data_IF_041483201247
#
_entry.id   IF_041483201247
#
_cell.length_a   1.000
_cell.length_b   1.000
_cell.length_c   1.000
_cell.angle_alpha   90.00
_cell.angle_beta   90.00
_cell.angle_gamma   90.00
#
_symmetry.space_group_name_H-M   'P 1'
#
loop_
_entity.id
_entity.type
_entity.pdbx_description
1 polymer ?
#
# COMPACT_ATOMS: atom_id res chain seq x y z
N UNK A 1 -10.88 28.35 -12.73
CA UNK A 1 -11.34 27.88 -11.79
C UNK A 1 -10.06 27.09 -10.88
N UNK A 2 -9.93 27.08 -9.45
CA UNK A 2 -9.18 26.27 -9.27
C UNK A 2 -9.49 25.03 -7.89
N UNK A 3 -8.65 24.07 -8.78
CA UNK A 3 -8.92 22.96 -7.44
C UNK A 3 -8.28 22.68 -7.06
N UNK A 4 -8.30 22.73 -5.26
CA UNK A 4 -7.94 21.93 -4.37
C UNK A 4 -7.94 20.80 -4.19
N UNK A 5 -6.85 19.80 -4.17
CA UNK A 5 -6.75 18.18 -3.55
C UNK A 5 -6.24 18.26 -2.40
N UNK A 6 -6.95 17.55 -1.55
CA UNK A 6 -6.30 17.74 0.27
C UNK A 6 -7.06 16.27 0.69
N UNK A 7 -5.80 16.13 1.07
CA UNK A 7 -5.55 14.77 1.60
C UNK A 7 -5.99 14.56 3.39
N UNK A 8 -7.19 14.48 3.47
CA UNK A 8 -8.17 14.68 4.98
C UNK A 8 -7.85 13.07 5.87
N UNK A 9 -6.72 12.76 6.22
CA UNK A 9 -6.39 11.51 7.42
C UNK A 9 -6.62 11.82 8.74
N UNK A 10 -6.93 10.49 9.68
CA UNK A 10 -7.22 10.98 10.86
C UNK A 10 -6.64 9.44 11.79
N UNK A 11 -6.38 9.73 12.72
CA UNK A 11 -5.64 8.76 13.71
C UNK A 11 -6.31 8.30 15.28
N UNK A 12 -7.80 9.42 15.35
CA UNK A 12 -8.40 9.15 16.66
C UNK A 12 -9.86 10.02 16.24
N UNK A 13 -10.95 9.96 16.66
CA UNK A 13 -12.21 9.83 17.30
C UNK A 13 -12.26 11.29 17.05
N UNK A 14 -13.06 11.96 16.50
CA UNK A 14 -13.31 13.47 16.91
C UNK A 14 -12.30 14.51 16.01
N UNK A 15 -11.43 14.14 14.97
CA UNK A 15 -10.30 14.71 14.42
C UNK A 15 -11.04 15.62 12.92
N UNK A 16 -11.76 14.87 12.84
CA UNK A 16 -12.47 14.91 11.49
C UNK A 16 -13.50 15.95 11.03
N UNK A 17 -14.27 16.09 12.03
CA UNK A 17 -14.92 17.24 12.77
C UNK A 17 -14.07 18.39 12.36
N UNK A 18 -13.01 18.73 12.88
CA UNK A 18 -11.93 19.55 12.98
C UNK A 18 -11.62 20.25 11.25
N UNK A 19 -11.58 18.65 11.11
CA UNK A 19 -11.09 18.82 9.40
C UNK A 19 -12.02 19.32 8.18
N UNK A 20 -13.08 19.13 8.77
CA UNK A 20 -14.41 19.08 8.09
C UNK A 20 -14.55 20.64 8.24
N UNK A 21 -14.36 21.32 9.21
CA UNK A 21 -14.64 22.51 9.56
C UNK A 21 -13.67 24.04 8.79
N UNK A 22 -12.65 23.14 8.45
CA UNK A 22 -11.24 24.11 7.53
C UNK A 22 -11.73 23.60 6.22
N UNK A 23 -11.47 22.50 6.11
CA UNK A 23 -11.55 21.96 4.58
C UNK A 23 -13.03 22.68 3.70
N UNK A 24 -13.80 22.36 4.23
CA UNK A 24 -15.57 22.36 3.80
C UNK A 24 -15.52 21.93 2.61
N UNK A 25 -15.53 20.67 2.47
CA UNK A 25 -15.12 20.29 0.59
C UNK A 25 -16.53 20.19 0.12
N UNK A 26 -16.40 20.40 -1.65
CA UNK A 26 -17.65 20.18 -2.17
C UNK A 26 -17.71 18.78 -2.64
N UNK A 27 -16.35 18.62 -2.41
CA UNK A 27 -16.43 16.65 -3.14
C UNK A 27 -15.79 16.18 -2.42
N UNK A 28 -16.41 15.03 -1.65
CA UNK A 28 -15.83 14.41 -0.99
C UNK A 28 -15.55 12.83 -1.73
N UNK A 29 -13.96 12.42 -1.71
CA UNK A 29 -13.44 11.16 -2.12
C UNK A 29 -13.26 9.86 -1.45
N UNK A 30 -14.26 8.77 -1.37
CA UNK A 30 -13.32 8.07 -0.20
C UNK A 30 -12.73 7.21 -1.12
N UNK A 31 -11.79 6.09 -0.94
CA UNK A 31 -10.86 5.53 -1.83
C UNK A 31 -10.54 4.26 -0.88
N UNK A 32 -10.40 4.19 0.20
CA UNK A 32 -10.41 2.58 1.35
C UNK A 32 -10.84 2.96 2.70
N UNK A 33 -11.46 2.35 2.74
CA UNK A 33 -10.91 1.80 4.92
C UNK A 33 -10.44 0.67 4.74
N UNK A 34 -9.08 0.72 5.95
CA UNK A 34 -8.07 -0.01 6.15
C UNK A 34 -8.03 -0.20 7.75
N UNK A 35 -6.95 -1.41 8.08
CA UNK A 35 -6.49 -1.53 9.65
C UNK A 35 -5.71 -0.07 10.29
N UNK A 36 -5.29 0.77 9.33
CA UNK A 36 -4.46 1.92 9.95
C UNK A 36 -5.00 2.43 11.10
N UNK A 37 -4.79 2.79 11.71
CA UNK A 37 -5.00 3.43 13.29
C UNK A 37 -5.94 2.97 14.09
N UNK A 38 -6.60 1.32 13.53
CA UNK A 38 -7.74 0.82 14.55
C UNK A 38 -7.41 0.48 15.67
N UNK A 39 -6.51 0.47 16.48
CA UNK A 39 -6.50 0.81 17.69
C UNK A 39 -6.93 1.70 18.50
N UNK A 40 -7.42 3.18 17.78
CA UNK A 40 -7.95 4.35 18.64
C UNK A 40 -9.31 4.32 18.34
N UNK A 41 -10.63 3.19 17.48
CA UNK A 41 -11.30 2.95 17.13
C UNK A 41 -11.95 1.76 17.59
N UNK A 42 -13.48 1.69 18.26
CA UNK A 42 -14.17 0.53 18.69
C UNK A 42 -14.09 -0.72 17.81
N UNK A 43 -14.42 -0.22 16.48
CA UNK A 43 -14.68 -1.32 15.56
C UNK A 43 -14.31 -0.28 14.35
N UNK A 44 -14.52 -0.95 12.44
CA UNK A 44 -15.07 -0.23 11.57
C UNK A 44 -15.62 0.89 11.62
N UNK A 45 -16.76 0.23 11.67
CA UNK A 45 -17.97 0.73 11.34
C UNK A 45 -17.79 2.47 12.13
N UNK A 46 -17.62 2.13 13.49
CA UNK A 46 -17.35 3.78 14.13
C UNK A 46 -16.15 4.69 13.58
N UNK A 47 -14.83 3.85 12.87
CA UNK A 47 -13.86 4.75 12.16
C UNK A 47 -14.42 4.92 10.30
N UNK A 48 -15.61 4.04 9.80
CA UNK A 48 -16.00 4.90 8.97
C UNK A 48 -17.08 6.00 9.10
N UNK A 49 -17.97 5.61 10.39
CA UNK A 49 -18.96 7.11 10.97
C UNK A 49 -17.52 8.34 11.18
N UNK A 50 -16.24 8.03 11.86
CA UNK A 50 -15.83 9.51 11.82
C UNK A 50 -15.84 9.76 10.50
N UNK A 51 -14.71 9.13 9.32
CA UNK A 51 -14.51 9.37 8.59
C UNK A 51 -15.72 10.33 7.31
N UNK A 52 -16.86 9.68 7.37
CA UNK A 52 -18.19 10.08 6.78
C UNK A 52 -18.27 11.76 7.22
N UNK A 53 -17.46 12.28 8.91
CA UNK A 53 -18.04 13.53 9.23
C UNK A 53 -17.67 14.60 7.83
N UNK A 54 -16.51 13.97 7.17
CA UNK A 54 -16.13 14.80 6.44
C UNK A 54 -17.06 15.73 5.50
N UNK A 55 -18.07 14.52 4.87
CA UNK A 55 -18.90 14.43 3.93
C UNK A 55 -20.14 15.68 4.06
N UNK A 56 -20.18 15.88 5.15
CA UNK A 56 -21.64 16.72 6.18
C UNK A 56 -22.15 17.46 5.23
N UNK A 57 -21.55 18.69 4.51
CA UNK A 57 -21.87 19.19 3.90
C UNK A 57 -21.63 19.15 2.15
N UNK A 58 -20.43 18.18 1.86
CA UNK A 58 -20.34 17.87 0.58
C UNK A 58 -21.96 17.76 -0.52
N UNK A 59 -21.42 18.37 -1.73
CA UNK A 59 -22.79 18.39 -2.59
C UNK A 59 -22.51 16.62 -3.35
N UNK A 60 -21.18 16.57 -3.43
CA UNK A 60 -21.00 14.96 -4.14
C UNK A 60 -19.62 14.35 -3.52
N UNK A 61 -20.41 13.04 -3.45
CA UNK A 61 -19.74 11.87 -2.66
C UNK A 61 -19.12 10.71 -3.62
N UNK A 62 -17.87 10.64 -3.83
CA UNK A 62 -17.27 9.85 -4.90
C UNK A 62 -17.13 8.55 -3.92
N UNK A 63 -17.45 7.43 -3.85
CA UNK A 63 -16.86 5.90 -3.28
C UNK A 63 -16.62 4.75 -4.00
N UNK A 64 -16.74 4.17 -3.99
CA UNK A 64 -16.44 2.37 -4.03
C UNK A 64 -16.72 1.40 -3.32
N UNK A 65 -18.06 0.64 -3.92
CA UNK A 65 -19.30 0.24 -2.93
C UNK A 65 -18.80 -1.51 -2.90
N UNK A 66 -17.17 -1.87 -3.00
CA UNK A 66 -16.18 -2.87 -3.09
C UNK A 66 -16.04 -2.80 -1.32
N UNK A 67 -15.83 -1.43 -0.51
CA UNK A 67 -15.27 -1.12 0.44
C UNK A 67 -16.59 -1.43 1.53
N UNK A 68 -17.00 -2.43 2.23
CA UNK A 68 -18.05 -2.46 3.03
C UNK A 68 -17.18 -2.47 4.62
N UNK A 69 -17.44 -2.04 5.40
CA UNK A 69 -19.12 -1.46 5.54
C UNK A 69 -18.85 0.08 5.26
N UNK A 70 -18.27 0.65 4.40
CA UNK A 70 -18.00 2.03 4.06
C UNK A 70 -18.84 2.62 2.86
N UNK A 71 -18.75 1.87 1.78
CA UNK A 71 -20.21 1.35 0.25
C UNK A 71 -21.31 2.06 1.09
N UNK A 72 -21.98 0.60 1.88
CA UNK A 72 -23.40 0.89 2.13
C UNK A 72 -23.84 1.78 3.20
N UNK A 73 -22.92 1.95 4.31
CA UNK A 73 -22.97 3.27 5.42
C UNK A 73 -23.22 4.84 4.09
N UNK A 74 -22.22 4.88 3.47
CA UNK A 74 -22.50 6.16 2.40
C UNK A 74 -23.80 6.20 1.71
N UNK A 75 -24.34 5.11 1.29
CA UNK A 75 -25.45 4.61 -0.02
C UNK A 75 -26.78 5.31 1.01
N UNK A 76 -26.72 4.84 2.69
CA UNK A 76 -27.49 4.86 3.54
C UNK A 76 -28.16 6.34 4.07
N UNK A 77 -26.52 6.83 4.36
CA UNK A 77 -26.48 8.26 5.21
C UNK A 77 -26.93 9.10 3.99
N UNK A 78 -26.28 9.44 2.98
CA UNK A 78 -25.98 10.21 2.13
C UNK A 78 -27.25 9.89 0.79
N UNK A 79 -28.18 8.98 1.00
CA UNK A 79 -29.17 8.88 -0.54
C UNK A 79 -29.98 9.94 -1.08
N UNK A 80 -30.05 11.56 -0.42
CA UNK A 80 -30.14 12.60 -0.86
C UNK A 80 -29.30 13.65 -1.61
N UNK A 81 -27.68 12.62 -1.73
CA UNK A 81 -26.99 13.64 -1.97
C UNK A 81 -26.73 13.25 -3.78
N UNK A 82 -25.18 14.06 -4.77
CA UNK A 82 -24.88 13.38 -5.59
C UNK A 82 -23.96 12.00 -5.00
N UNK A 83 -24.64 10.59 -5.72
CA UNK A 83 -23.55 9.53 -4.74
C UNK A 83 -23.02 8.96 -5.94
N UNK A 84 -21.63 9.01 -6.61
CA UNK A 84 -20.98 7.69 -7.26
C UNK A 84 -20.44 7.10 -7.24
N UNK A 85 -20.91 6.09 -7.34
CA UNK A 85 -19.98 4.64 -7.34
C UNK A 85 -18.70 4.50 -8.30
N UNK A 86 -17.97 4.21 -8.27
CA UNK A 86 -16.71 3.73 -8.76
C UNK A 86 -17.14 2.41 -9.19
N UNK A 87 -18.11 1.62 -8.64
CA UNK A 87 -17.89 -0.07 -8.70
C UNK A 87 -18.51 -0.20 -10.60
N UNK A 88 -19.48 1.16 -10.87
CA UNK A 88 -19.87 1.35 -11.88
C UNK A 88 -19.18 1.81 -13.30
N UNK A 89 -18.28 1.93 -12.70
CA UNK A 89 -16.93 2.55 -13.84
C UNK A 89 -16.70 1.26 -14.36
N UNK A 90 -16.23 1.33 -15.64
CA UNK A 90 -15.50 0.32 -16.40
C UNK A 90 -14.06 -0.04 -15.43
N UNK A 91 -13.74 -1.35 -15.21
CA UNK A 91 -12.61 -1.88 -14.62
C UNK A 91 -11.41 -1.33 -15.56
N UNK A 92 -10.25 -0.90 -15.54
CA UNK A 92 -9.34 -0.92 -16.50
C UNK A 92 -8.49 -2.36 -16.54
N UNK A 93 -8.07 -2.67 -17.52
CA UNK A 93 -7.59 -3.99 -17.80
C UNK A 93 -5.82 -4.59 -17.18
N UNK A 94 -6.20 -5.58 -16.40
CA UNK A 94 -4.42 -6.07 -15.89
C UNK A 94 -3.77 -6.07 -16.30
N UNK A 95 -3.65 -5.76 -18.05
CA UNK A 95 -2.43 -5.37 -18.35
C UNK A 95 -1.86 -3.99 -18.39
N UNK A 96 -3.12 -3.30 -18.13
CA UNK A 96 -2.38 -1.36 -17.90
C UNK A 96 -2.35 -1.73 -16.42
N UNK A 97 -3.08 -2.02 -15.61
CA UNK A 97 -2.62 -1.87 -13.99
C UNK A 97 -2.53 -3.75 -13.17
N UNK A 98 -1.79 -3.87 -12.73
CA UNK A 98 -1.17 -5.27 -12.34
C UNK A 98 -2.23 -5.31 -11.30
N UNK A 99 -1.89 -4.77 -9.91
CA UNK A 99 -2.67 -4.86 -8.87
C UNK A 99 -4.32 -4.55 -8.64
N UNK A 100 -5.10 -5.38 -8.14
CA UNK A 100 -6.59 -5.07 -8.00
C UNK A 100 -6.93 -3.73 -7.93
N UNK A 101 -6.07 -3.71 -6.46
CA UNK A 101 -6.40 -1.91 -5.45
C UNK A 101 -5.80 -1.08 -6.27
N UNK A 102 -5.13 -0.66 -6.97
CA UNK A 102 -4.47 0.34 -7.94
C UNK A 102 -5.81 0.31 -9.11
N UNK A 103 -6.31 -0.92 -9.99
CA UNK A 103 -7.99 -0.92 -10.80
C UNK A 103 -8.78 -0.04 -9.63
N UNK A 104 -8.72 -0.44 -8.84
CA UNK A 104 -10.25 0.04 -7.81
C UNK A 104 -9.98 1.63 -8.01
N UNK A 105 -8.72 2.08 -7.41
CA UNK A 105 -8.34 3.33 -7.24
C UNK A 105 -8.52 4.08 -8.94
N UNK A 106 -7.98 3.25 -10.26
CA UNK A 106 -8.54 4.09 -11.39
C UNK A 106 -10.08 4.05 -11.30
N UNK A 107 -10.76 3.18 -11.15
CA UNK A 107 -12.13 3.59 -11.13
C UNK A 107 -12.69 4.69 -10.66
N UNK A 108 -12.15 4.76 -9.21
CA UNK A 108 -12.44 5.81 -7.87
C UNK A 108 -12.11 6.93 -9.42
N UNK A 109 -11.20 7.55 -9.64
CA UNK A 109 -10.22 8.64 -10.24
C UNK A 109 -11.37 8.68 -11.49
N UNK A 110 -12.13 7.45 -12.52
CA UNK A 110 -13.11 7.89 -13.62
C UNK A 110 -14.20 8.16 -13.00
N UNK A 111 -14.91 8.03 -12.18
CA UNK A 111 -16.05 8.37 -11.40
C UNK A 111 -16.06 9.66 -11.01
N UNK A 112 -14.92 10.28 -10.32
CA UNK A 112 -14.42 11.85 -9.53
C UNK A 112 -14.32 12.49 -11.30
N UNK A 113 -14.09 12.08 -12.28
CA UNK A 113 -13.66 12.75 -13.45
C UNK A 113 -15.03 13.12 -13.91
N UNK A 114 -15.78 11.75 -14.41
CA UNK A 114 -16.75 12.17 -14.78
C UNK A 114 -18.28 13.13 -14.14
N UNK A 115 -18.31 12.55 -12.87
CA UNK A 115 -19.11 13.48 -11.97
C UNK A 115 -18.91 15.29 -11.65
N UNK A 116 -17.29 15.29 -12.44
CA UNK A 116 -17.31 16.27 -12.23
C UNK A 116 -17.10 17.19 -13.69
N UNK A 117 -17.71 16.00 -14.45
CA UNK A 117 -17.53 16.92 -16.09
C UNK A 117 -15.95 16.86 -17.15
N UNK A 118 -15.15 16.19 -16.07
CA UNK A 118 -13.70 16.33 -16.63
C UNK A 118 -13.65 14.75 -17.75
N UNK A 119 -12.45 15.25 -18.72
CA UNK A 119 -12.57 14.25 -19.30
C UNK A 119 -11.85 12.63 -18.80
N UNK A 120 -12.15 11.41 -19.63
CA UNK A 120 -12.00 10.16 -19.09
C UNK A 120 -10.30 10.27 -18.87
N UNK A 121 -9.93 10.19 -17.71
CA UNK A 121 -8.25 9.73 -17.61
C UNK A 121 -7.89 8.84 -18.35
N UNK A 122 -6.48 8.82 -18.98
CA UNK A 122 -5.94 7.69 -19.58
C UNK A 122 -5.23 7.11 -18.13
N UNK A 123 -4.94 5.93 -18.11
CA UNK A 123 -3.79 5.32 -17.58
C UNK A 123 -2.99 4.78 -18.17
N UNK A 124 -2.47 4.85 -19.29
CA UNK A 124 -1.33 3.88 -19.65
C UNK A 124 -0.40 4.42 -19.91
N UNK A 125 -0.34 5.54 -18.90
CA UNK A 125 0.74 6.52 -18.73
C UNK A 125 1.37 7.27 -17.38
N UNK A 126 0.20 6.46 -16.55
CA UNK A 126 -0.25 6.40 -15.29
C UNK A 126 1.53 6.45 -14.92
N UNK A 127 2.42 7.24 -13.88
CA UNK A 127 3.53 6.97 -13.09
C UNK A 127 3.62 6.36 -12.03
N UNK A 128 4.46 5.17 -11.90
CA UNK A 128 4.56 4.19 -10.71
C UNK A 128 4.98 5.35 -9.55
N UNK A 129 3.88 5.06 -8.70
CA UNK A 129 4.18 5.77 -7.19
C UNK A 129 5.35 4.83 -6.88
N UNK A 130 6.66 5.27 -5.97
CA UNK A 130 7.79 4.92 -5.86
C UNK A 130 7.21 4.33 -4.57
N UNK A 131 7.65 3.39 -3.88
CA UNK A 131 7.14 2.31 -2.72
C UNK A 131 6.02 2.32 -2.53
N UNK A 132 5.30 2.15 -3.80
CA UNK A 132 3.96 1.30 -3.98
C UNK A 132 3.79 0.25 -5.17
N UNK A 133 4.09 -0.90 -4.34
CA UNK A 133 4.29 -1.70 -5.56
C UNK A 133 5.28 -1.65 -6.68
N UNK A 134 6.27 -0.63 -6.56
CA UNK A 134 7.22 -0.41 -7.72
C UNK A 134 8.25 -1.38 -7.77
N UNK A 135 8.48 -2.59 -9.07
CA UNK A 135 9.14 -3.17 -9.91
C UNK A 135 10.39 -2.56 -10.65
N UNK A 136 11.18 -3.16 -10.00
CA UNK A 136 12.88 -2.88 -10.19
C UNK A 136 13.72 -3.98 -10.30
N UNK A 137 14.49 -4.03 -11.10
CA UNK A 137 15.85 -5.18 -11.15
C UNK A 137 16.31 -4.79 -9.85
N UNK A 138 16.71 -6.21 -9.31
CA UNK A 138 17.77 -6.32 -8.44
C UNK A 138 18.84 -6.37 -8.26
N UNK A 139 19.99 -6.53 -7.50
CA UNK A 139 21.18 -7.09 -7.74
C UNK A 139 20.99 -8.75 -7.64
N UNK A 140 22.31 -8.97 -8.10
CA UNK A 140 22.42 -10.57 -8.40
C UNK A 140 21.32 -11.40 -9.07
N UNK A 141 20.63 -10.71 -9.93
CA UNK A 141 19.46 -11.30 -10.66
C UNK A 141 17.91 -11.00 -10.21
N UNK A 142 17.79 -10.71 -9.28
CA UNK A 142 16.54 -10.92 -8.56
C UNK A 142 16.13 -9.90 -9.18
N UNK A 143 14.69 -9.91 -8.71
CA UNK A 143 13.81 -8.54 -9.09
C UNK A 143 12.69 -8.29 -7.56
N UNK A 144 13.20 -6.82 -7.16
CA UNK A 144 12.66 -6.34 -6.39
C UNK A 144 11.65 -5.19 -6.54
N UNK A 145 10.21 -5.89 -5.40
CA UNK A 145 9.30 -5.04 -5.40
C UNK A 145 9.04 -4.65 -4.13
N UNK A 146 9.06 -2.84 -4.57
CA UNK A 146 9.57 -1.94 -3.28
C UNK A 146 7.84 -1.24 -2.60
N UNK A 147 7.39 -1.82 -1.61
CA UNK A 147 6.30 -1.35 -1.21
C UNK A 147 6.18 -1.11 0.13
N UNK A 148 7.03 -0.45 0.16
CA UNK A 148 7.91 0.05 1.84
C UNK A 148 7.34 1.55 2.24
N UNK A 149 6.33 1.78 1.72
CA UNK A 149 5.47 3.11 2.13
C UNK A 149 4.89 3.02 3.36
N UNK A 150 3.78 1.93 3.55
CA UNK A 150 2.93 1.70 4.51
C UNK A 150 2.91 0.04 5.07
N UNK A 151 2.65 -0.43 6.17
CA UNK A 151 2.61 -1.44 6.79
C UNK A 151 1.38 -1.92 7.30
N UNK A 152 0.41 -2.68 6.76
CA UNK A 152 -0.47 -2.96 7.89
C UNK A 152 -1.39 -4.07 7.31
N UNK A 153 -2.11 -5.20 7.61
CA UNK A 153 -2.47 -6.80 7.44
C UNK A 153 -3.15 -6.92 5.91
N UNK A 154 -4.18 -5.77 5.97
CA UNK A 154 -4.66 -5.56 4.32
C UNK A 154 -3.13 -4.92 3.25
N UNK A 155 -2.63 -4.17 3.44
CA UNK A 155 -1.36 -3.68 2.90
C UNK A 155 -0.35 -4.91 2.54
N UNK A 156 0.04 -5.66 3.50
CA UNK A 156 0.81 -7.12 3.24
C UNK A 156 -0.16 -7.69 2.47
N UNK A 157 -1.28 -8.07 2.95
CA UNK A 157 -2.32 -9.12 1.67
C UNK A 157 -1.97 -8.99 0.41
N UNK A 158 -2.33 -7.78 0.05
CA UNK A 158 -2.17 -7.17 -1.42
C UNK A 158 -0.80 -7.23 -1.80
N UNK A 159 0.25 -6.84 -1.17
CA UNK A 159 1.53 -6.99 -1.35
C UNK A 159 2.52 -8.78 -1.63
N UNK A 160 1.91 -9.19 -0.76
CA UNK A 160 1.78 -10.90 -1.15
C UNK A 160 1.47 -11.78 -2.24
N UNK A 161 -0.42 -11.23 -2.83
CA UNK A 161 -0.91 -11.89 -4.18
C UNK A 161 0.21 -11.00 -4.61
N UNK A 162 0.78 -9.53 -4.91
CA UNK A 162 1.45 -9.00 -6.10
C UNK A 162 2.50 -9.97 -6.25
N UNK A 163 3.70 -9.96 -4.84
CA UNK A 163 4.64 -10.92 -4.76
C UNK A 163 4.68 -12.45 -6.03
N UNK A 164 3.21 -12.77 -5.50
CA UNK A 164 2.74 -14.14 -5.96
C UNK A 164 2.99 -14.30 -7.69
N UNK A 165 2.08 -13.17 -8.20
CA UNK A 165 1.82 -12.76 -9.71
C UNK A 165 3.06 -12.18 -10.34
N UNK A 166 4.16 -11.79 -9.65
CA UNK A 166 5.55 -11.45 -9.76
C UNK A 166 6.44 -12.04 -10.45
N UNK A 167 6.31 -12.90 -9.53
CA UNK A 167 7.80 -14.02 -8.62
C UNK A 167 7.76 -15.02 -9.88
N UNK A 168 6.44 -15.46 -10.93
CA UNK A 168 6.52 -16.51 -11.93
C UNK A 168 7.27 -17.90 -11.11
N UNK A 169 8.26 -18.57 -11.95
CA UNK A 169 9.20 -19.89 -11.41
C UNK A 169 10.19 -19.24 -10.49
N UNK A 170 10.40 -17.95 -10.16
CA UNK A 170 11.18 -17.33 -8.78
C UNK A 170 11.03 -17.79 -7.32
N UNK A 171 12.18 -18.44 -6.83
CA UNK A 171 11.77 -17.95 -5.06
C UNK A 171 11.24 -17.07 -4.42
N UNK A 172 10.20 -16.86 -3.78
CA UNK A 172 10.24 -15.60 -3.11
C UNK A 172 10.84 -15.10 -1.75
N UNK A 173 11.24 -13.90 -1.48
CA UNK A 173 11.88 -13.62 -0.25
C UNK A 173 10.85 -12.62 0.21
N UNK A 174 10.10 -12.59 1.36
CA UNK A 174 9.62 -11.17 1.88
C UNK A 174 10.74 -10.31 2.82
N UNK A 175 10.89 -8.99 2.64
CA UNK A 175 11.42 -8.69 4.07
C UNK A 175 10.46 -7.68 4.50
N UNK A 176 10.54 -7.96 5.62
CA UNK A 176 8.90 -7.42 6.54
C UNK A 176 9.80 -6.58 8.03
N UNK A 177 9.49 -6.14 8.12
CA UNK A 177 9.71 -4.96 9.73
C UNK A 177 8.96 -5.53 10.17
N UNK A 178 8.92 -5.48 11.77
CA UNK A 178 7.63 -5.09 12.66
C UNK A 178 6.39 -3.96 12.42
N UNK A 179 5.37 -4.83 12.93
CA UNK A 179 3.86 -4.07 12.66
C UNK A 179 3.67 -2.95 13.82
N UNK A 180 3.38 -1.74 13.41
CA UNK A 180 2.44 -0.96 14.12
C UNK A 180 1.38 -0.91 13.87
N UNK A 181 0.29 -0.25 15.09
CA UNK A 181 -0.71 0.26 15.30
C UNK A 181 -1.96 -0.66 14.55
N UNK A 182 -1.70 -1.84 14.94
CA UNK A 182 -2.67 -3.07 14.27
C UNK A 182 -4.24 -3.04 14.95
N UNK A 183 -4.48 -2.53 16.38
CA UNK A 183 -4.94 -3.02 16.82
C UNK A 183 -5.48 -4.11 17.71
N UNK A 184 -4.59 -5.38 17.53
CA UNK A 184 -4.77 -6.82 17.79
C UNK A 184 -3.21 -6.89 19.12
N UNK A 185 -3.41 -7.96 19.39
CA UNK A 185 -2.44 -8.21 20.42
C UNK A 185 -1.52 -8.52 19.79
N UNK A 186 -0.06 -8.89 19.78
CA UNK A 186 0.96 -9.00 19.28
C UNK A 186 1.03 -10.43 19.03
N UNK A 187 0.39 -11.33 19.75
CA UNK A 187 -0.03 -13.09 19.63
C UNK A 187 -0.98 -13.39 18.28
N UNK A 188 -1.72 -12.22 18.50
CA UNK A 188 -2.90 -12.26 17.05
C UNK A 188 -2.50 -12.09 15.93
N UNK A 189 -1.64 -10.49 15.66
CA UNK A 189 -1.18 -10.35 14.68
C UNK A 189 -0.32 -11.08 14.18
N UNK A 190 0.71 -11.56 14.60
CA UNK A 190 2.25 -12.27 14.07
C UNK A 190 1.38 -13.31 14.03
N UNK A 191 0.32 -14.59 14.50
CA UNK A 191 0.02 -15.13 14.26
C UNK A 191 -0.67 -15.65 12.68
N UNK A 192 -1.88 -13.81 12.52
CA UNK A 192 -1.96 -13.68 11.24
C UNK A 192 -1.40 -13.72 10.24
N UNK A 193 -0.44 -12.48 10.16
CA UNK A 193 1.01 -12.71 9.79
C UNK A 193 1.75 -13.85 9.25
N UNK A 194 2.26 -14.76 10.06
CA UNK A 194 2.43 -15.92 9.94
C UNK A 194 1.56 -16.34 9.01
N UNK A 195 0.26 -17.06 8.97
CA UNK A 195 -0.70 -17.76 8.01
C UNK A 195 -0.77 -16.53 6.58
N UNK A 196 -0.55 -15.87 6.55
CA UNK A 196 -0.31 -14.70 5.35
C UNK A 196 1.20 -15.51 4.38
N UNK A 197 2.15 -15.12 4.89
CA UNK A 197 3.28 -15.66 4.83
C UNK A 197 3.32 -17.09 4.19
N UNK A 198 2.44 -17.98 5.40
CA UNK A 198 2.41 -19.55 4.43
C UNK A 198 1.50 -19.60 2.98
N UNK A 199 0.62 -19.00 3.12
CA UNK A 199 -0.49 -19.15 1.98
C UNK A 199 0.20 -18.50 0.70
N UNK A 200 1.13 -17.43 0.99
CA UNK A 200 1.22 -16.94 -0.08
C UNK A 200 3.26 -17.81 -0.60
N UNK A 201 3.07 -18.78 -0.51
CA UNK A 201 4.46 -19.36 -0.11
C UNK A 201 5.93 -19.13 -0.80
N UNK A 202 5.84 -18.14 0.58
CA UNK A 202 7.43 -17.35 1.18
C UNK A 202 8.38 -18.18 1.12
N UNK A 203 9.21 -18.94 0.47
CA UNK A 203 10.53 -19.21 0.80
C UNK A 203 11.68 -19.21 2.09
N UNK A 204 11.75 -17.58 2.03
CA UNK A 204 12.00 -16.96 3.07
C UNK A 204 11.84 -15.67 3.73
N UNK A 205 12.23 -15.18 4.73
CA UNK A 205 11.50 -14.51 5.34
C UNK A 205 12.31 -13.79 5.95
N UNK A 206 13.23 -12.54 5.69
CA UNK A 206 13.89 -11.67 6.51
C UNK A 206 13.58 -10.64 6.67
N UNK A 207 13.53 -10.66 8.54
CA UNK A 207 12.43 -9.89 9.50
C UNK A 207 13.53 -9.14 9.94
N UNK A 208 13.01 -7.58 10.12
CA UNK A 208 13.99 -6.52 10.66
C UNK A 208 12.43 -6.08 11.85
N UNK A 209 13.09 -6.07 13.26
CA UNK A 209 13.03 -5.82 14.26
C UNK A 209 12.66 -6.38 15.73
N UNK A 210 12.72 -6.64 16.57
CA UNK A 210 12.29 -7.51 18.02
C UNK A 210 11.14 -8.02 17.90
N UNK A 211 9.87 -7.97 17.36
CA UNK A 211 9.00 -8.57 17.70
C UNK A 211 8.63 -9.65 16.57
N UNK A 212 9.22 -9.25 15.04
CA UNK A 212 9.33 -10.28 14.42
C UNK A 212 10.55 -11.29 15.00
N UNK A 213 12.09 -10.63 15.79
CA UNK A 213 12.44 -11.85 16.56
C UNK A 213 12.10 -12.54 17.39
N UNK A 214 10.79 -12.36 18.18
CA UNK A 214 10.32 -12.67 19.26
C UNK A 214 9.23 -13.92 18.71
N UNK A 215 8.67 -13.61 17.75
CA UNK A 215 7.76 -14.35 16.87
C UNK A 215 8.49 -15.09 16.26
N UNK A 216 9.30 -15.08 15.68
CA UNK A 216 10.18 -16.27 14.14
C UNK A 216 9.76 -17.82 14.04
N UNK A 217 9.47 -18.65 15.62
CA UNK A 217 8.93 -19.49 15.78
C UNK A 217 7.37 -20.04 14.84
N UNK A 218 6.53 -18.78 14.85
CA UNK A 218 5.56 -19.23 13.77
C UNK A 218 5.60 -18.86 12.51
N UNK A 219 7.02 -19.15 11.96
CA UNK A 219 6.77 -18.82 10.50
C UNK A 219 7.90 -20.20 10.22
N UNK A 220 7.09 -21.24 9.67
CA UNK A 220 7.45 -22.17 8.95
C UNK A 220 8.27 -22.05 7.77
N UNK A 221 8.83 -21.20 6.96
CA UNK A 221 10.18 -20.64 6.24
C UNK A 221 11.22 -20.31 6.35
N UNK A 222 12.56 -20.53 6.00
CA UNK A 222 13.71 -19.80 5.85
C UNK A 222 13.54 -18.47 6.46
N UNK A 223 14.47 -18.71 7.53
CA UNK A 223 14.42 -17.04 8.24
C UNK A 223 16.19 -16.27 8.13
N UNK A 224 16.23 -15.09 7.97
CA UNK A 224 17.30 -14.54 8.36
C UNK A 224 16.50 -13.20 9.23
N UNK A 225 17.03 -13.03 10.69
CA UNK A 225 16.59 -11.92 11.57
C UNK A 225 17.41 -10.70 11.65
N UNK A 226 17.11 -9.79 12.07
CA UNK A 226 18.18 -8.61 12.04
C UNK A 226 17.38 -7.83 12.69
N UNK A 227 18.14 -6.58 13.81
CA UNK A 227 17.81 -5.93 14.58
C UNK A 227 17.33 -4.45 14.12
N UNK A 228 17.87 -4.21 12.90
CA UNK A 228 17.63 -3.25 12.24
C UNK A 228 18.01 -2.84 10.44
N UNK A 229 17.54 -1.85 10.00
CA UNK A 229 17.60 -1.89 8.44
C UNK A 229 19.28 -1.77 7.86
N UNK A 230 19.97 -1.03 8.94
CA UNK A 230 21.44 -0.99 8.99
C UNK A 230 21.79 -1.94 8.30
N UNK A 231 21.93 -3.31 9.73
CA UNK A 231 22.34 -4.55 10.51
C UNK A 231 22.09 -5.23 9.06
N UNK A 232 20.70 -5.47 8.79
CA UNK A 232 20.52 -6.14 7.60
C UNK A 232 20.95 -5.68 6.48
N UNK A 233 20.78 -4.44 5.60
CA UNK A 233 22.06 -4.15 4.77
C UNK A 233 23.39 -4.80 4.61
N UNK A 234 24.23 -4.34 5.69
CA UNK A 234 25.40 -5.07 6.21
C UNK A 234 25.44 -6.51 6.37
N UNK A 235 24.53 -7.14 6.47
CA UNK A 235 24.68 -8.72 6.49
C UNK A 235 23.40 -9.69 5.76
N UNK A 236 22.71 -9.20 4.78
CA UNK A 236 21.72 -9.83 4.31
C UNK A 236 22.52 -10.76 3.51
N UNK A 237 22.20 -11.79 3.84
CA UNK A 237 22.66 -13.40 2.48
C UNK A 237 22.67 -13.09 1.33
N UNK A 238 23.22 -13.82 0.40
CA UNK A 238 23.03 -13.16 -1.03
C UNK A 238 22.04 -14.49 -1.34
N UNK A 239 21.64 -15.47 -0.47
CA UNK A 239 20.73 -16.91 -1.06
C UNK A 239 19.49 -15.94 -0.19
N UNK A 240 19.47 -15.47 0.23
CA UNK A 240 18.04 -14.46 0.30
C UNK A 240 17.57 -13.37 -0.82
N UNK A 241 18.38 -13.06 -1.76
CA UNK A 241 18.43 -12.31 -2.81
C UNK A 241 18.40 -12.69 -4.11
N UNK A 242 19.95 -13.30 -4.52
CA UNK A 242 19.84 -14.03 -6.10
C UNK A 242 19.31 -15.07 -6.25
N UNK A 243 18.88 -14.51 -7.65
CA UNK A 243 17.65 -14.74 -8.57
C UNK A 243 16.17 -15.27 -8.04
N UNK A 244 15.73 -14.47 -6.97
CA UNK A 244 14.52 -14.21 -6.29
C UNK A 244 13.78 -13.20 -6.58
N UNK A 245 12.30 -13.44 -6.35
CA UNK A 245 11.05 -12.37 -6.04
C UNK A 245 11.49 -11.77 -4.82
N UNK A 246 12.48 -10.52 -4.55
CA UNK A 246 11.95 -9.51 -3.84
C UNK A 246 10.84 -8.66 -2.88
N UNK A 247 9.92 -8.71 -2.05
CA UNK A 247 8.93 -8.14 -1.40
C UNK A 247 9.61 -7.11 -0.32
N UNK A 248 10.16 -5.46 -0.50
CA UNK A 248 10.31 -4.73 0.67
C UNK A 248 8.60 -4.35 1.00
N UNK A 249 8.77 -4.75 2.47
CA UNK A 249 7.25 -4.33 3.21
C UNK A 249 8.00 -3.86 4.40
N UNK A 250 7.82 -2.34 4.85
CA UNK A 250 8.19 -1.95 5.93
C UNK A 250 7.38 -0.78 6.42
N UNK A 251 7.11 -0.38 7.35
CA UNK A 251 6.63 0.55 8.29
C UNK A 251 7.76 1.89 8.20
N UNK A 252 7.37 3.25 7.77
CA UNK A 252 7.91 3.98 7.86
C UNK A 252 9.19 4.28 8.84
N UNK A 253 9.17 3.96 10.15
CA UNK A 253 10.17 4.15 11.03
C UNK A 253 11.48 3.31 10.95
N UNK A 254 11.25 2.29 10.48
CA UNK A 254 12.18 0.98 9.51
C UNK A 254 13.29 1.48 8.06
N UNK A 255 12.92 2.97 7.88
CA UNK A 255 13.55 3.57 6.88
C UNK A 255 13.90 2.60 5.46
N UNK A 256 13.24 1.94 4.79
CA UNK A 256 13.18 0.72 4.20
C UNK A 256 13.40 1.29 2.58
N UNK A 257 13.58 2.40 2.42
CA UNK A 257 14.23 3.39 1.22
C UNK A 257 15.34 2.98 1.16
N UNK A 258 16.51 3.09 2.20
CA UNK A 258 18.05 2.54 2.22
C UNK A 258 18.50 1.46 1.98
N UNK A 259 17.10 0.26 2.27
CA UNK A 259 17.16 -1.28 1.77
C UNK A 259 16.91 -1.56 0.13
N UNK A 260 15.75 -0.33 -0.15
CA UNK A 260 15.69 -0.15 -1.76
C UNK A 260 16.64 -0.46 -2.70
N UNK A 261 17.60 1.08 -2.07
CA UNK A 261 18.46 1.93 -2.59
C UNK A 261 19.23 0.52 -2.67
N UNK A 262 20.18 -0.11 -1.35
CA UNK A 262 20.86 -1.18 -1.60
C UNK A 262 21.04 -2.22 -1.96
N UNK A 263 19.36 -2.97 -2.46
CA UNK A 263 19.00 -4.15 -3.18
C UNK A 263 18.84 -3.64 -4.79
N UNK A 264 18.51 -2.02 -4.90
CA UNK A 264 18.67 -1.83 -6.54
C UNK A 264 19.90 -2.05 -7.29
N UNK A 265 19.33 -2.53 -8.27
CA UNK A 265 20.16 -2.67 -9.66
C UNK A 265 21.19 -1.29 -10.23
N UNK A 266 21.88 -1.32 -9.73
CA UNK A 266 22.57 0.80 -10.30
C UNK A 266 23.10 0.38 -11.94
N UNK A 267 21.92 1.06 -12.56
CA UNK A 267 22.62 1.46 -13.56
C UNK A 267 23.69 2.45 -14.16
N UNK A 268 24.47 1.24 -14.46
CA UNK A 268 25.97 2.03 -15.17
C UNK A 268 25.64 3.07 -16.40
N UNK A 269 25.13 4.09 -16.16
CA UNK A 269 25.05 5.39 -17.04
C UNK A 269 26.86 5.66 -17.35
N UNK A 270 27.54 4.58 -18.19
CA UNK A 270 28.70 5.25 -18.73
C UNK A 270 28.39 6.62 -19.66
N UNK A 271 29.15 7.52 -19.09
CA UNK A 271 28.88 8.79 -19.61
C UNK A 271 30.58 8.73 -20.39
N UNK A 272 30.38 8.36 -21.68
CA UNK A 272 31.31 8.16 -23.05
C UNK A 272 31.82 10.28 -22.76
N UNK A 273 32.50 10.65 -22.12
CA UNK A 273 33.43 11.96 -22.58
C UNK A 273 33.46 11.80 -23.74
N UNK A 274 33.39 12.22 -24.80
CA UNK A 274 33.81 12.16 -26.24
C UNK A 274 34.37 13.89 -26.40
N UNK A 275 35.51 13.49 -25.80
CA UNK A 275 36.60 14.62 -26.24
C UNK A 275 36.56 15.26 -27.77
N UNK A 276 35.79 16.36 -27.89
CA UNK A 276 35.72 16.76 -29.33
C UNK A 276 36.59 17.66 -29.69
N UNK A 277 38.15 18.05 -29.18
CA UNK A 277 38.78 19.03 -29.61
C UNK A 277 40.15 17.79 -29.99
N UNK A 278 40.14 17.00 -31.02
CA UNK A 278 41.13 16.38 -31.68
C UNK A 278 40.79 16.92 -33.06
#
# INVERSE_FOLDING_TARGET
EQLALIEAGISKPGEMARLERIIRPDVVVFISIGDAHQENFLNLEQKCDEKMVLAHRAETIVYHSHYDPLGRMIASRFAGRKLCDAAACPEVPEAVIGNAASRRNAQIVEAFCAAMGYPAPSFTEAPEVAMRLEVKDGINDSVLINDAYNLDLNSLALALDYLHSVALSRRRTLVLSDIAQSGLTDDELYGRVAGMVARAGVDTLVGIGPKLKRYAALFGCDKELYASTDECIARIGRRAVAGRAVLLKGAREYRFEKLAHALARKSHTTVLEVDLDA
#
